data_IF_121196989885
#
_entry.id   IF_121196989885
#
_cell.length_a   1.000
_cell.length_b   1.000
_cell.length_c   1.000
_cell.angle_alpha   90.00
_cell.angle_beta   90.00
_cell.angle_gamma   90.00
#
_symmetry.space_group_name_H-M   'P 1'
#
loop_
_entity.id
_entity.type
_entity.pdbx_description
1 polymer ?
#
# COMPACT_ATOMS: atom_id res chain seq x y z
N UNK A 1 -7.20 -6.91 -0.38
CA UNK A 1 -6.17 -7.56 -1.40
C UNK A 1 -6.95 -7.31 -2.47
N UNK A 2 -6.74 -7.41 -3.73
CA UNK A 2 -7.51 -8.21 -4.92
C UNK A 2 -8.31 -9.24 -4.85
N UNK A 3 -7.78 -10.36 -4.04
CA UNK A 3 -8.26 -11.54 -4.24
C UNK A 3 -9.24 -12.04 -2.66
N UNK A 4 -9.31 -10.59 -1.97
CA UNK A 4 -10.32 -10.42 -1.12
C UNK A 4 -9.54 -10.70 0.37
N UNK A 5 -8.50 -11.22 0.09
CA UNK A 5 -7.48 -11.43 1.87
C UNK A 5 -7.26 -10.03 2.33
N UNK A 6 -6.90 -9.93 3.81
CA UNK A 6 -6.48 -8.80 4.06
C UNK A 6 -5.36 -8.91 4.55
N UNK A 7 -4.59 -7.17 4.15
CA UNK A 7 -3.20 -7.04 3.93
C UNK A 7 -3.53 -5.95 5.82
N UNK A 8 -2.60 -6.31 6.28
CA UNK A 8 -1.96 -5.47 7.61
C UNK A 8 -1.00 -4.45 7.10
N UNK A 9 -1.68 -2.87 7.01
CA UNK A 9 -0.48 -2.30 7.23
C UNK A 9 -0.11 -1.02 8.44
N UNK A 10 1.35 -1.38 8.78
CA UNK A 10 1.60 -0.67 10.11
C UNK A 10 2.39 0.23 9.74
N UNK A 11 2.51 1.54 10.56
CA UNK A 11 3.93 1.93 10.55
C UNK A 11 4.10 2.67 12.41
N UNK A 12 5.61 2.25 12.47
CA UNK A 12 6.33 2.78 13.65
C UNK A 12 7.06 4.41 13.80
N UNK A 13 6.81 4.87 12.32
CA UNK A 13 7.74 6.38 12.34
C UNK A 13 5.99 7.17 11.96
N UNK A 14 6.12 8.53 12.20
CA UNK A 14 5.23 9.34 11.84
C UNK A 14 5.31 9.55 10.33
N UNK A 15 3.82 9.69 9.97
CA UNK A 15 3.52 9.41 8.14
C UNK A 15 2.89 11.32 7.90
N UNK A 16 4.02 11.29 6.72
CA UNK A 16 3.74 13.10 5.80
C UNK A 16 2.78 12.68 4.55
N UNK A 17 2.85 13.48 4.57
CA UNK A 17 1.75 13.71 3.27
C UNK A 17 2.61 13.23 1.92
N UNK A 18 1.73 12.25 1.22
CA UNK A 18 2.40 11.72 0.41
C UNK A 18 3.49 10.69 0.37
N UNK A 19 3.34 10.18 2.06
CA UNK A 19 4.44 9.23 2.50
C UNK A 19 3.55 7.53 1.73
N UNK A 20 4.81 6.57 1.63
CA UNK A 20 4.01 5.70 0.40
C UNK A 20 5.21 4.53 1.51
N UNK A 21 4.01 3.09 1.87
CA UNK A 21 4.19 2.04 2.37
C UNK A 21 3.98 0.87 1.16
N UNK A 22 5.51 0.44 0.96
CA UNK A 22 5.35 -0.95 -0.19
C UNK A 22 5.16 -2.01 0.51
N UNK A 23 4.15 -2.93 0.24
CA UNK A 23 3.95 -4.40 0.41
C UNK A 23 4.76 -5.25 -0.56
N UNK A 24 5.24 -6.07 -0.64
CA UNK A 24 5.89 -7.07 -1.44
C UNK A 24 5.09 -8.22 -1.35
N UNK A 25 5.13 -8.56 -2.74
CA UNK A 25 4.44 -10.22 -2.75
C UNK A 25 2.16 -9.76 -3.12
N UNK A 26 1.76 -8.05 -2.74
CA UNK A 26 0.55 -8.06 -2.61
C UNK A 26 0.38 -7.38 -4.06
N UNK A 27 1.02 -7.60 -4.84
CA UNK A 27 0.59 -6.80 -6.31
C UNK A 27 -0.20 -7.54 -7.18
N UNK A 28 -0.87 -7.29 -8.51
CA UNK A 28 -0.82 -8.50 -9.10
C UNK A 28 -0.04 -9.41 -9.94
N UNK A 29 -0.55 -10.26 -10.01
CA UNK A 29 0.38 -11.22 -10.76
C UNK A 29 0.81 -11.63 -12.20
N UNK A 30 2.18 -11.78 -12.20
CA UNK A 30 2.76 -11.50 -13.87
C UNK A 30 1.80 -12.77 -14.57
N UNK A 31 2.14 -11.72 -15.73
CA UNK A 31 1.63 -12.66 -16.95
C UNK A 31 2.38 -13.77 -17.36
N UNK A 32 3.52 -13.90 -17.56
CA UNK A 32 4.70 -14.91 -17.73
C UNK A 32 4.86 -16.05 -16.88
N UNK A 33 4.13 -15.77 -15.53
CA UNK A 33 4.73 -16.42 -14.74
C UNK A 33 3.87 -15.95 -13.36
N UNK A 34 2.79 -16.84 -13.13
CA UNK A 34 1.62 -16.81 -12.35
C UNK A 34 2.14 -16.99 -10.59
N UNK A 35 3.21 -17.32 -10.43
CA UNK A 35 4.44 -17.67 -9.50
C UNK A 35 4.82 -16.70 -8.49
N UNK A 36 5.06 -15.17 -9.61
CA UNK A 36 5.55 -13.83 -9.70
C UNK A 36 4.48 -13.07 -9.83
N UNK A 37 4.38 -12.56 -7.97
CA UNK A 37 3.98 -11.24 -7.97
C UNK A 37 4.41 -9.88 -7.70
N UNK A 38 3.53 -8.81 -8.11
CA UNK A 38 4.52 -7.30 -7.99
C UNK A 38 4.17 -7.06 -6.59
N UNK A 39 4.09 -5.90 -6.58
CA UNK A 39 4.47 -5.00 -5.36
C UNK A 39 2.89 -4.22 -5.10
N UNK A 40 2.43 -3.83 -3.84
CA UNK A 40 1.11 -3.02 -3.16
C UNK A 40 2.07 -1.68 -3.16
N UNK A 41 1.53 -0.71 -3.70
CA UNK A 41 1.85 0.36 -2.93
C UNK A 41 0.83 1.24 -2.12
N UNK A 42 0.79 1.64 -1.02
CA UNK A 42 0.21 2.33 -0.82
C UNK A 42 0.42 3.76 0.25
N UNK A 43 -0.38 4.52 -0.54
CA UNK A 43 0.09 6.05 -0.83
C UNK A 43 -0.97 6.51 0.28
N UNK A 44 -0.23 7.65 1.10
CA UNK A 44 -1.22 8.23 2.03
C UNK A 44 -1.30 10.06 1.76
N UNK A 45 -1.89 10.30 1.59
CA UNK A 45 -2.96 11.36 1.32
C UNK A 45 -3.61 12.12 2.73
N UNK A 46 -2.68 12.99 3.13
CA UNK A 46 -2.96 13.49 4.67
C UNK A 46 -3.94 14.73 4.34
N UNK A 47 -5.55 14.70 4.77
CA UNK A 47 -6.34 16.11 5.49
C UNK A 47 -5.69 16.56 6.57
N UNK A 48 -4.81 17.83 6.38
CA UNK A 48 -4.84 18.77 7.59
C UNK A 48 -6.21 19.35 7.93
N UNK A 49 -6.55 19.21 9.39
CA UNK A 49 -7.22 20.30 9.97
C UNK A 49 -7.54 21.66 9.37
N UNK A 50 -8.66 22.10 8.55
CA UNK A 50 -8.43 23.77 8.43
C UNK A 50 -8.78 24.15 9.73
N UNK A 51 -8.49 25.86 9.54
CA UNK A 51 -8.72 26.20 11.17
C UNK A 51 -9.95 27.32 10.45
N UNK A 52 -11.15 26.92 11.46
CA UNK A 52 -12.15 28.00 11.46
C UNK A 52 -12.25 29.36 11.65
#
# INVERSE_FOLDING_TARGET
HLDGHKVTVSRDKVTWAGARVRKKGEGMTNFENNNLHGNLYVTFDIEFPKQD
#
